data_IF_120802671806
#
_entry.id   IF_120802671806
#
_cell.length_a   1.000
_cell.length_b   1.000
_cell.length_c   1.000
_cell.angle_alpha   90.00
_cell.angle_beta   90.00
_cell.angle_gamma   90.00
#
_symmetry.space_group_name_H-M   'P 1'
#
loop_
_entity.id
_entity.type
_entity.pdbx_description
1 polymer ?
#
# COMPACT_ATOMS: atom_id res chain seq x y z
N UNK A 1 -0.32 11.77 7.97
CA UNK A 1 0.28 10.60 8.38
C UNK A 1 0.17 9.78 9.53
N UNK A 2 0.40 8.81 9.86
CA UNK A 2 0.65 7.96 11.05
C UNK A 2 1.96 8.07 11.39
N UNK A 3 1.89 7.73 12.77
CA UNK A 3 3.33 7.66 13.53
C UNK A 3 3.83 6.88 13.62
N UNK A 4 4.28 6.57 14.84
CA UNK A 4 4.87 5.15 15.33
C UNK A 4 3.56 4.26 16.66
N UNK A 5 3.29 5.51 16.92
CA UNK A 5 1.74 4.64 17.82
C UNK A 5 0.30 4.30 17.24
N UNK A 6 0.12 4.54 15.56
CA UNK A 6 -0.81 4.67 15.20
C UNK A 6 -0.79 3.02 14.63
N UNK A 7 -1.60 2.52 14.93
CA UNK A 7 -2.60 1.20 14.61
C UNK A 7 -3.40 1.38 13.26
N UNK A 8 -3.05 0.57 12.80
CA UNK A 8 -3.79 0.28 11.26
C UNK A 8 -4.34 -0.99 11.23
N UNK A 9 -5.80 -1.22 11.02
CA UNK A 9 -6.38 -2.60 10.55
C UNK A 9 -7.01 -2.84 9.01
N UNK A 10 -7.41 -3.93 8.95
CA UNK A 10 -7.86 -4.18 7.64
C UNK A 10 -8.79 -5.27 7.93
N UNK A 11 -10.38 -4.95 7.33
CA UNK A 11 -11.37 -6.05 7.33
C UNK A 11 -11.90 -6.44 5.88
N UNK A 12 -12.02 -7.47 5.70
CA UNK A 12 -12.28 -7.84 4.05
C UNK A 12 -13.92 -8.26 4.82
N UNK A 13 -14.59 -8.13 4.07
CA UNK A 13 -16.09 -8.09 4.09
C UNK A 13 -16.52 -8.01 5.61
N UNK A 14 -17.14 -9.18 5.91
CA UNK A 14 -17.64 -9.60 7.09
C UNK A 14 -16.45 -10.25 8.12
N UNK A 15 -15.31 -10.73 7.39
CA UNK A 15 -14.25 -11.28 7.87
C UNK A 15 -13.87 -10.44 9.67
N UNK A 16 -12.47 -10.91 10.18
CA UNK A 16 -12.38 -10.23 11.40
C UNK A 16 -11.16 -8.68 10.94
N UNK A 17 -10.81 -8.58 12.01
CA UNK A 17 -9.99 -7.46 12.01
C UNK A 17 -8.43 -7.86 12.07
N UNK A 18 -7.38 -7.65 10.89
CA UNK A 18 -6.41 -8.16 10.78
C UNK A 18 -5.24 -6.78 10.94
N UNK A 19 -4.70 -6.65 11.70
CA UNK A 19 -3.82 -5.56 12.20
C UNK A 19 -2.46 -5.88 10.97
N UNK A 20 -2.48 -4.62 10.49
CA UNK A 20 -1.22 -4.18 9.66
C UNK A 20 -0.06 -4.27 9.91
N UNK A 21 1.08 -4.48 9.11
CA UNK A 21 2.39 -3.94 9.40
C UNK A 21 2.96 -2.90 8.89
N UNK A 22 3.20 -2.09 9.68
CA UNK A 22 3.93 -0.76 8.71
C UNK A 22 5.26 -1.03 8.27
N UNK A 23 5.54 -0.82 7.21
CA UNK A 23 6.63 -1.14 6.31
C UNK A 23 7.30 0.13 5.74
N UNK A 24 8.63 0.17 5.84
CA UNK A 24 9.57 0.63 5.26
C UNK A 24 10.34 0.24 3.96
N UNK A 25 9.39 0.32 2.99
CA UNK A 25 9.74 0.53 1.18
C UNK A 25 9.48 1.35 0.36
N UNK A 26 10.46 1.18 -0.79
CA UNK A 26 9.76 1.81 -2.27
C UNK A 26 8.44 2.09 -2.13
N UNK A 27 7.90 2.89 -2.59
CA UNK A 27 5.99 2.92 -2.62
C UNK A 27 5.76 2.61 -4.05
N UNK A 28 5.20 1.70 -3.84
CA UNK A 28 4.52 0.83 -5.46
C UNK A 28 3.83 1.33 -6.27
N UNK A 29 3.71 2.44 -6.03
CA UNK A 29 2.95 3.24 -7.05
C UNK A 29 3.50 4.49 -7.75
N UNK A 30 5.00 4.88 -6.93
CA UNK A 30 5.78 5.52 -7.28
C UNK A 30 6.80 4.58 -8.57
N UNK A 31 7.26 3.59 -7.82
CA UNK A 31 8.06 2.44 -8.39
C UNK A 31 7.37 2.28 -10.02
N UNK A 32 6.11 1.84 -9.96
CA UNK A 32 4.92 1.62 -10.98
C UNK A 32 5.38 2.69 -12.05
N UNK A 33 4.95 4.16 -11.40
CA UNK A 33 4.72 5.45 -12.73
C UNK A 33 6.46 5.53 -13.26
N UNK A 34 7.74 5.02 -12.12
CA UNK A 34 8.83 5.25 -12.89
C UNK A 34 9.07 4.19 -13.79
N UNK A 35 8.75 3.02 -13.63
CA UNK A 35 8.86 2.06 -14.41
C UNK A 35 8.05 2.68 -15.78
N UNK A 36 6.97 2.83 -15.99
CA UNK A 36 6.04 3.39 -16.97
C UNK A 36 7.00 4.44 -17.97
N UNK A 37 7.00 5.55 -16.90
CA UNK A 37 8.23 6.50 -17.50
C UNK A 37 9.28 6.22 -18.53
N UNK A 38 9.95 5.29 -17.88
CA UNK A 38 11.17 4.28 -18.75
C UNK A 38 10.58 3.90 -19.71
N UNK A 39 9.60 3.15 -19.70
CA UNK A 39 9.07 2.47 -21.01
C UNK A 39 8.57 3.62 -22.12
N UNK A 40 8.19 4.60 -22.15
CA UNK A 40 7.56 5.45 -22.69
C UNK A 40 8.66 6.31 -23.19
N UNK A 41 10.01 6.02 -22.60
CA UNK A 41 11.56 6.99 -23.14
C UNK A 41 11.96 6.45 -24.82
N UNK A 42 12.35 7.09 -25.77
CA UNK A 42 12.61 6.58 -27.18
C UNK A 42 14.51 6.29 -26.11
N UNK A 43 14.73 4.90 -26.68
CA UNK A 43 16.43 4.67 -26.13
C UNK A 43 17.56 5.35 -26.18
N UNK A 44 17.34 6.77 -26.73
CA UNK A 44 18.85 7.73 -26.57
C UNK A 44 18.41 8.79 -25.73
N UNK A 45 16.92 8.60 -24.92
CA UNK A 45 17.14 9.58 -24.05
C UNK A 45 16.81 8.60 -22.54
N UNK A 46 17.97 8.01 -22.38
CA UNK A 46 17.37 7.58 -21.19
C UNK A 46 18.27 8.04 -20.16
N UNK A 47 17.06 8.51 -19.05
CA UNK A 47 17.57 8.97 -17.42
C UNK A 47 17.78 8.26 -16.95
N UNK A 48 19.57 8.20 -16.46
CA UNK A 48 20.33 7.79 -15.46
C UNK A 48 19.99 7.60 -13.91
N UNK A 49 19.16 8.50 -13.79
CA UNK A 49 18.93 8.85 -12.75
C UNK A 49 18.07 8.47 -11.49
N UNK A 50 16.89 7.75 -12.23
CA UNK A 50 15.76 7.06 -10.89
C UNK A 50 15.88 5.57 -10.83
N UNK A 51 17.06 4.98 -11.87
CA UNK A 51 17.28 3.42 -11.57
C UNK A 51 17.31 3.34 -9.79
N UNK A 52 18.69 3.98 -9.27
CA UNK A 52 19.33 3.56 -8.32
C UNK A 52 18.75 3.99 -7.42
N UNK A 53 17.65 4.96 -6.69
CA UNK A 53 17.41 5.05 -5.71
C UNK A 53 15.60 5.47 -5.81
N UNK A 54 14.87 4.09 -5.72
CA UNK A 54 13.48 4.85 -5.21
C UNK A 54 13.36 4.90 -3.56
N UNK A 55 12.92 6.40 -3.55
CA UNK A 55 13.04 6.55 -1.83
C UNK A 55 12.02 5.89 -1.61
N UNK A 56 12.35 5.19 -0.13
CA UNK A 56 11.79 4.61 1.09
C UNK A 56 10.37 5.19 1.27
N UNK A 57 8.96 4.99 1.72
CA UNK A 57 7.98 5.59 1.86
C UNK A 57 7.64 5.43 3.65
N UNK A 58 7.86 6.12 3.91
CA UNK A 58 7.50 6.35 5.52
C UNK A 58 5.88 5.79 6.11
N UNK A 59 4.98 5.61 4.88
CA UNK A 59 3.73 5.48 5.07
C UNK A 59 2.92 4.53 4.45
N UNK A 60 4.06 3.36 4.21
CA UNK A 60 3.16 2.23 3.99
C UNK A 60 2.56 1.30 4.78
N UNK A 61 1.48 0.52 5.21
CA UNK A 61 1.47 -0.34 5.60
C UNK A 61 0.75 -1.79 4.65
N UNK A 62 1.04 -2.66 5.47
CA UNK A 62 1.35 -4.38 4.55
C UNK A 62 -0.10 -5.25 5.91
N UNK A 63 -1.04 -6.31 5.05
CA UNK A 63 -1.34 -7.00 5.71
C UNK A 63 -1.33 -8.26 4.80
N UNK A 64 -1.52 -9.47 5.21
CA UNK A 64 -1.13 -11.08 4.79
C UNK A 64 -3.25 -10.93 4.24
N UNK A 65 -3.65 -11.12 3.14
CA UNK A 65 -4.78 -11.54 2.89
C UNK A 65 -4.59 -13.20 2.91
N UNK A 66 -6.28 -13.47 3.38
CA UNK A 66 -6.17 -15.18 3.90
C UNK A 66 -5.57 -16.07 2.57
N UNK A 67 -5.87 -16.94 2.70
CA UNK A 67 -5.32 -17.93 1.96
C UNK A 67 -6.66 -18.63 1.22
N UNK A 68 -7.58 -18.60 2.08
CA UNK A 68 -9.34 -19.21 1.96
C UNK A 68 -10.12 -18.86 1.34
N UNK A 69 -9.80 -17.24 1.39
CA UNK A 69 -10.60 -16.40 0.45
C UNK A 69 -11.22 -16.68 -0.95
N UNK A 70 -10.21 -17.25 -1.91
CA UNK A 70 -10.20 -17.29 -3.29
C UNK A 70 -10.18 -16.43 -4.16
N UNK A 71 -10.13 -16.52 -5.86
CA UNK A 71 -10.39 -15.41 -6.75
C UNK A 71 -11.65 -14.57 -6.78
N UNK A 72 -11.48 -13.51 -6.15
CA UNK A 72 -12.96 -12.52 -6.42
C UNK A 72 -12.66 -11.16 -5.95
N UNK A 73 -13.59 -10.36 -5.95
CA UNK A 73 -13.90 -9.34 -5.50
C UNK A 73 -14.41 -9.00 -4.46
N UNK A 74 -13.63 -8.01 -3.39
CA UNK A 74 -14.06 -8.44 -1.93
C UNK A 74 -14.36 -6.60 -1.47
N UNK A 75 -14.78 -5.75 -0.72
CA UNK A 75 -15.16 -4.79 -0.50
C UNK A 75 -13.89 -5.08 1.04
N UNK A 76 -13.07 -4.11 1.35
CA UNK A 76 -12.04 -3.93 2.50
C UNK A 76 -12.44 -2.75 2.71
N UNK A 77 -12.09 -2.95 4.26
CA UNK A 77 -11.91 -1.78 5.12
C UNK A 77 -10.99 -1.35 6.05
N UNK A 78 -10.77 -0.10 5.79
CA UNK A 78 -9.06 0.26 6.41
C UNK A 78 -9.58 1.10 7.71
N UNK A 79 -9.06 1.10 8.50
CA UNK A 79 -9.17 1.85 10.00
C UNK A 79 -7.43 2.28 10.57
N UNK A 80 -7.59 3.44 10.67
CA UNK A 80 -6.30 3.60 11.85
C UNK A 80 -6.74 4.71 12.73
N UNK A 81 -6.04 4.36 13.78
CA UNK A 81 -5.89 5.31 15.19
C UNK A 81 -4.60 5.16 15.69
N UNK A 82 -4.75 6.36 16.97
CA UNK A 82 -3.81 6.67 17.64
C UNK A 82 -3.69 7.33 18.57
N UNK A 83 -2.68 7.20 19.62
CA UNK A 83 -3.17 8.18 21.22
C UNK A 83 -3.49 9.57 21.00
N UNK A 84 -2.84 10.20 20.15
CA UNK A 84 -2.95 11.40 19.86
C UNK A 84 -4.09 11.67 19.16
N UNK A 85 -4.98 11.01 19.26
CA UNK A 85 -6.66 11.56 18.33
C UNK A 85 -6.94 10.70 16.47
N UNK A 86 -6.00 10.51 15.86
CA UNK A 86 -6.12 10.20 15.07
C UNK A 86 -7.07 8.86 15.10
N UNK A 87 -8.43 9.31 14.56
CA UNK A 87 -9.12 7.89 14.46
C UNK A 87 -9.81 8.60 12.58
N UNK A 88 -9.24 7.63 11.79
CA UNK A 88 -9.62 7.62 10.22
C UNK A 88 -10.39 6.29 9.78
N UNK A 89 -11.28 6.26 9.10
CA UNK A 89 -11.73 4.75 8.28
C UNK A 89 -11.53 5.49 7.15
N UNK A 90 -11.64 4.42 5.94
CA UNK A 90 -11.79 4.71 4.48
C UNK A 90 -12.22 2.98 4.14
N UNK A 91 -12.60 2.95 3.03
CA UNK A 91 -13.35 2.04 2.20
C UNK A 91 -12.68 1.76 0.47
N UNK A 92 -12.64 0.57 0.15
CA UNK A 92 -12.04 0.12 -1.26
C UNK A 92 -12.19 -1.42 -1.36
N UNK A 93 -12.26 -1.44 -2.87
CA UNK A 93 -12.24 -3.00 -3.36
C UNK A 93 -10.59 -3.49 -3.79
N UNK A 94 -10.73 -4.62 -3.20
CA UNK A 94 -9.78 -5.55 -3.36
C UNK A 94 -9.85 -6.77 -4.37
N UNK A 95 -9.25 -6.73 -5.46
CA UNK A 95 -9.58 -7.52 -6.85
C UNK A 95 -8.34 -8.91 -6.12
N UNK A 96 -8.62 -10.34 -6.22
CA UNK A 96 -7.41 -11.80 -6.17
C UNK A 96 -8.22 -11.61 -7.29
N UNK A 97 -7.16 -12.71 -8.08
CA UNK A 97 -6.92 -12.96 -9.60
C UNK A 97 -6.39 -14.11 -9.41
#
# INVERSE_FOLDING_TARGET
>A
AGNESTEVKIKIEDGDWILMEKVLEPDPFYVSQIIAMEQRKNPAEKMPYYRDKFPVSQHLWKARVPSDIGTGVYKIIVRASDDTGLNAESQALLFIK
#
